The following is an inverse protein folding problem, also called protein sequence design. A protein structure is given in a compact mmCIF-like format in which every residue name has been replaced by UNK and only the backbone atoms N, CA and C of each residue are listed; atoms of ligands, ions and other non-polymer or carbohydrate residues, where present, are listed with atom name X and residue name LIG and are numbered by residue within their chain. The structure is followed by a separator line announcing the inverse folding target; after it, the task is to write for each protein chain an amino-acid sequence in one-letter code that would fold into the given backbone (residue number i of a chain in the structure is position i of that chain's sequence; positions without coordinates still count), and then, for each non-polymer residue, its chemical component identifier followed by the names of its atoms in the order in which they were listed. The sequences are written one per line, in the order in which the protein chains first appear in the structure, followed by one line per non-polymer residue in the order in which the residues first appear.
data_IF_588497794274
#
_entry.id   IF_588497794274
#
_cell.length_a   1.000
_cell.length_b   1.000
_cell.length_c   1.000
_cell.angle_alpha   90.00
_cell.angle_beta   90.00
_cell.angle_gamma   90.00
#
_symmetry.space_group_name_H-M   'P 1'
#
loop_
_entity.id
_entity.type
_entity.pdbx_description
1 polymer ?
#
# COMPACT_ATOMS: atom_id res chain seq x y z
N UNK A 1 15.63 23.49 15.88
CA UNK A 1 14.81 23.26 14.37
C UNK A 1 14.51 21.92 14.20
N UNK A 2 13.97 21.97 15.16
CA UNK A 2 13.11 20.42 14.89
C UNK A 2 13.34 19.95 13.73
N UNK A 3 13.48 19.22 12.75
CA UNK A 3 12.56 18.73 11.93
C UNK A 3 10.84 18.50 11.22
N UNK A 4 10.31 18.75 10.38
CA UNK A 4 9.03 18.83 10.42
C UNK A 4 8.81 16.97 10.24
N UNK A 5 7.88 16.87 11.47
CA UNK A 5 7.65 15.17 11.16
C UNK A 5 7.09 14.54 9.60
N UNK A 6 7.82 13.91 8.90
CA UNK A 6 7.64 13.75 7.88
C UNK A 6 6.24 12.96 8.00
N UNK A 7 4.95 13.27 7.84
CA UNK A 7 3.70 12.41 7.90
C UNK A 7 3.47 11.54 6.56
N UNK A 8 4.07 10.53 6.76
CA UNK A 8 4.17 9.43 5.59
C UNK A 8 2.86 9.33 4.97
N UNK A 9 2.72 9.55 3.54
CA UNK A 9 0.97 8.99 2.88
C UNK A 9 0.65 7.58 3.38
N UNK A 10 1.07 6.79 4.36
CA UNK A 10 0.95 5.55 4.82
C UNK A 10 -0.12 6.28 5.65
N UNK A 11 0.97 7.07 7.11
CA UNK A 11 -0.07 7.53 8.33
C UNK A 11 -1.12 8.09 7.98
N UNK A 12 -1.35 8.82 7.22
CA UNK A 12 -2.76 9.71 7.02
C UNK A 12 -3.57 9.13 6.63
N UNK A 13 -3.10 7.72 5.48
CA UNK A 13 -4.60 6.95 5.20
C UNK A 13 -4.56 5.79 6.07
N UNK A 14 -3.85 5.58 7.08
CA UNK A 14 -4.48 4.66 8.48
C UNK A 14 -5.31 5.82 9.23
N UNK A 15 -4.97 7.12 9.61
CA UNK A 15 -5.82 7.51 10.47
C UNK A 15 -7.67 7.86 9.87
N UNK A 16 -7.31 8.02 8.78
CA UNK A 16 -8.77 8.45 8.11
C UNK A 16 -9.55 6.90 7.71
N UNK A 17 -8.98 5.96 7.55
CA UNK A 17 -9.40 4.63 7.52
C UNK A 17 -10.24 4.19 9.01
N UNK A 18 -9.63 4.21 9.86
CA UNK A 18 -9.24 4.09 11.69
C UNK A 18 -10.63 5.27 11.55
N UNK A 19 -10.80 6.53 11.58
CA UNK A 19 -11.67 7.54 11.55
C UNK A 19 -13.45 7.39 11.01
N UNK A 20 -12.94 6.74 10.06
CA UNK A 20 -14.06 6.31 8.92
C UNK A 20 -14.52 5.02 9.68
N UNK A 21 -13.86 3.88 9.93
CA UNK A 21 -14.74 2.72 10.45
C UNK A 21 -15.40 3.28 11.61
N UNK A 22 -14.64 4.32 12.64
CA UNK A 22 -14.66 4.51 14.44
C UNK A 22 -16.07 5.06 14.12
N UNK A 23 -16.28 6.41 13.02
CA UNK A 23 -17.39 7.01 12.74
C UNK A 23 -18.39 6.05 12.54
N UNK A 24 -18.85 5.20 12.08
CA UNK A 24 -19.42 4.15 11.05
C UNK A 24 -20.29 3.05 12.39
N UNK A 25 -18.81 2.82 13.29
CA UNK A 25 -19.58 2.07 14.71
C UNK A 25 -20.33 3.31 15.39
N UNK A 26 -19.59 4.47 15.90
CA UNK A 26 -20.60 5.28 16.55
C UNK A 26 -21.64 5.35 15.99
N UNK A 27 -22.01 5.73 14.65
CA UNK A 27 -23.28 5.81 14.01
C UNK A 27 -24.32 4.49 14.75
N UNK A 28 -23.77 3.04 14.35
CA UNK A 28 -24.69 2.21 14.29
C UNK A 28 -24.70 2.04 15.72
N UNK A 29 -24.54 2.60 16.55
CA UNK A 29 -24.20 2.11 18.35
C UNK A 29 -25.22 3.63 18.80
N UNK A 30 -25.39 4.46 17.79
CA UNK A 30 -26.16 5.42 18.97
C UNK A 30 -27.86 4.97 17.99
N UNK A 31 -28.02 4.56 16.86
CA UNK A 31 -28.98 4.21 16.12
C UNK A 31 -29.66 2.94 16.97
N UNK A 32 -28.83 1.97 17.23
CA UNK A 32 -29.31 0.90 17.68
C UNK A 32 -29.19 1.18 19.29
N UNK A 33 -28.85 2.35 20.21
CA UNK A 33 -29.58 2.29 21.37
C UNK A 33 -30.59 2.87 21.22
N UNK A 34 -31.14 3.78 20.38
CA UNK A 34 -31.79 4.70 20.32
C UNK A 34 -33.27 3.85 20.04
N UNK A 35 -33.17 3.02 18.99
CA UNK A 35 -34.02 1.64 18.91
C UNK A 35 -34.46 0.82 20.08
N UNK A 36 -33.79 0.16 21.01
CA UNK A 36 -33.61 -0.56 21.56
C UNK A 36 -33.76 -0.30 23.37
N UNK A 37 -33.13 0.88 23.69
CA UNK A 37 -32.73 1.21 25.14
C UNK A 37 -34.03 1.45 26.04
N UNK A 38 -35.19 1.57 25.62
CA UNK A 38 -36.53 1.64 26.28
C UNK A 38 -37.46 0.74 26.51
N UNK A 39 -37.35 -0.61 25.42
CA UNK A 39 -37.56 -1.89 25.56
C UNK A 39 -36.69 -2.74 25.80
N UNK A 40 -35.57 -2.98 25.46
CA UNK A 40 -34.82 -3.82 25.42
C UNK A 40 -33.54 -3.73 27.00
N UNK A 41 -33.82 -4.71 27.95
CA UNK A 41 -33.03 -4.69 28.93
C UNK A 41 -31.29 -4.63 29.24
N UNK A 42 -31.26 -5.56 27.75
CA UNK A 42 -29.62 -5.81 27.30
C UNK A 42 -29.10 -4.55 26.65
N UNK A 43 -29.61 -3.38 26.46
CA UNK A 43 -29.42 -1.86 26.32
C UNK A 43 -29.52 -0.96 27.06
N UNK A 44 -28.82 -1.71 28.45
CA UNK A 44 -29.08 -0.50 29.61
C UNK A 44 -28.45 0.80 29.37
N UNK A 45 -27.25 0.89 28.76
CA UNK A 45 -26.22 2.28 28.53
C UNK A 45 -25.73 2.30 26.90
N UNK A 46 -25.32 3.58 27.16
CA UNK A 46 -24.79 3.92 25.82
C UNK A 46 -23.78 2.82 25.32
N UNK A 47 -22.71 2.62 26.24
CA UNK A 47 -21.53 1.35 26.30
C UNK A 47 -22.00 0.36 26.13
N UNK A 48 -23.63 -0.29 25.94
CA UNK A 48 -24.00 -1.25 25.71
C UNK A 48 -24.24 -1.37 23.74
N UNK A 49 -24.62 -0.53 23.71
CA UNK A 49 -24.32 -0.14 22.15
C UNK A 49 -23.94 -0.16 21.61
N UNK A 50 -22.65 1.01 21.87
CA UNK A 50 -21.69 0.43 21.60
C UNK A 50 -20.86 -0.51 21.57
N UNK A 51 -20.74 -1.47 22.60
CA UNK A 51 -20.15 -2.98 22.32
C UNK A 51 -21.22 -3.59 21.23
N UNK A 52 -22.24 -3.64 21.24
CA UNK A 52 -23.18 -4.69 20.05
C UNK A 52 -22.98 -3.73 19.17
N UNK A 53 -22.44 -2.57 18.45
CA UNK A 53 -22.37 -2.08 17.15
C UNK A 53 -20.80 -2.68 16.80
N UNK A 54 -19.99 -1.98 17.78
CA UNK A 54 -18.23 -2.57 17.13
C UNK A 54 -18.53 -4.29 17.01
N UNK A 55 -19.19 -5.39 17.83
CA UNK A 55 -19.00 -6.68 17.62
C UNK A 55 -19.89 -6.41 15.95
N UNK A 56 -21.21 -5.98 15.91
CA UNK A 56 -21.46 -6.15 14.36
C UNK A 56 -20.94 -5.82 13.12
N UNK A 57 -20.20 -4.36 13.22
CA UNK A 57 -20.19 -3.68 12.21
C UNK A 57 -18.37 -4.94 12.20
N UNK A 58 -17.49 -4.73 13.34
CA UNK A 58 -16.36 -5.58 12.86
C UNK A 58 -16.84 -7.52 12.86
N UNK A 59 -17.63 -7.82 12.04
CA UNK A 59 -18.27 -9.11 12.06
C UNK A 59 -18.48 -9.93 13.30
N UNK A 60 -17.51 -9.95 14.37
CA UNK A 60 -17.36 -10.31 15.74
C UNK A 60 -18.74 -11.29 16.01
N UNK A 61 -20.08 -10.65 16.08
CA UNK A 61 -21.17 -11.35 16.41
C UNK A 61 -21.07 -12.17 17.77
N UNK A 62 -20.79 -11.73 18.80
CA UNK A 62 -20.78 -12.43 19.88
C UNK A 62 -21.91 -13.79 19.75
N UNK A 63 -23.33 -12.39 19.86
CA UNK A 63 -24.59 -13.26 19.80
C UNK A 63 -25.38 -13.35 21.29
N UNK A 64 -24.56 -12.43 21.96
CA UNK A 64 -25.20 -12.05 23.67
C UNK A 64 -26.26 -11.61 23.66
N UNK A 65 -26.24 -10.24 22.99
CA UNK A 65 -27.12 -9.36 22.36
C UNK A 65 -27.51 -9.12 21.30
N UNK A 66 -29.32 -9.33 21.05
CA UNK A 66 -29.59 -8.85 20.12
C UNK A 66 -30.77 -7.59 19.95
N UNK A 67 -31.40 -6.92 18.86
CA UNK A 67 -32.89 -6.04 18.89
C UNK A 67 -33.88 -6.85 18.90
N UNK A 68 -34.90 -6.75 19.46
CA UNK A 68 -36.19 -7.17 19.58
C UNK A 68 -37.01 -6.24 18.92
N UNK A 69 -36.30 -5.09 18.96
CA UNK A 69 -37.92 -4.04 17.85
C UNK A 69 -37.49 -4.49 16.57
N UNK A 70 -38.72 -3.98 15.56
CA UNK A 70 -38.52 -4.20 14.27
C UNK A 70 -37.49 -2.91 13.43
N UNK A 71 -37.41 -1.58 14.49
CA UNK A 71 -36.67 -1.00 13.88
C UNK A 71 -34.87 -0.82 14.07
N UNK A 72 -34.67 -1.69 15.03
CA UNK A 72 -33.45 -2.17 15.42
C UNK A 72 -33.03 -3.22 14.64
N UNK A 73 -33.94 -4.58 14.48
CA UNK A 73 -33.58 -4.85 13.39
C UNK A 73 -33.43 -4.54 12.22
N UNK A 74 -34.08 -3.61 11.36
CA UNK A 74 -34.00 -2.68 10.25
C UNK A 74 -32.22 -2.25 10.38
N UNK A 75 -31.79 -1.26 11.59
CA UNK A 75 -30.76 -1.22 11.71
C UNK A 75 -29.95 -2.24 11.29
N UNK A 76 -29.35 -3.33 12.17
CA UNK A 76 -28.69 -4.18 11.99
C UNK A 76 -28.56 -4.78 10.39
N UNK A 77 -29.70 -5.00 10.16
CA UNK A 77 -29.85 -5.64 8.60
C UNK A 77 -28.63 -4.38 7.64
N UNK A 78 -28.98 -3.39 8.61
CA UNK A 78 -28.73 -2.17 7.05
C UNK A 78 -26.76 -2.20 7.46
N UNK A 79 -26.71 -2.10 8.91
CA UNK A 79 -25.56 -2.13 9.29
C UNK A 79 -24.51 -3.52 8.99
N UNK A 80 -25.23 -4.58 8.56
CA UNK A 80 -24.68 -5.66 8.00
C UNK A 80 -23.83 -5.74 6.48
N UNK A 81 -25.22 -5.01 5.74
CA UNK A 81 -24.59 -4.65 4.10
C UNK A 81 -23.91 -3.35 4.48
N UNK A 82 -23.57 -2.13 5.11
CA UNK A 82 -22.83 -1.62 5.12
C UNK A 82 -21.72 -1.57 5.41
N UNK A 83 -21.14 -2.13 6.63
CA UNK A 83 -20.30 -3.24 7.36
C UNK A 83 -19.07 -3.95 6.19
N UNK A 84 -20.36 -4.62 5.23
CA UNK A 84 -19.74 -5.31 4.65
C UNK A 84 -19.19 -5.02 3.06
N UNK A 85 -19.92 -3.51 3.06
CA UNK A 85 -19.45 -2.75 2.07
C UNK A 85 -18.28 -2.23 2.24
N UNK A 86 -18.27 -1.23 3.67
CA UNK A 86 -17.74 -0.23 3.81
C UNK A 86 -15.98 -0.99 3.89
N UNK A 87 -15.92 -2.06 5.11
CA UNK A 87 -14.48 -2.37 5.47
C UNK A 87 -13.64 -2.89 4.44
N UNK A 88 -14.11 -3.67 3.55
CA UNK A 88 -13.24 -4.44 2.41
C UNK A 88 -12.76 -3.07 1.75
N UNK A 89 -13.61 -1.75 1.22
CA UNK A 89 -13.32 -1.02 0.63
C UNK A 89 -12.21 0.28 0.77
N UNK A 90 -12.23 -0.30 2.32
CA UNK A 90 -11.11 0.56 2.83
C UNK A 90 -9.86 0.17 2.95
N UNK A 91 -10.06 -1.16 3.26
CA UNK A 91 -9.10 -1.85 3.41
C UNK A 91 -7.83 -2.38 1.82
N UNK A 92 -8.94 -2.09 0.43
CA UNK A 92 -8.59 -2.13 -0.60
C UNK A 92 -7.59 -0.76 -0.80
N UNK A 93 -7.87 0.06 -0.36
CA UNK A 93 -7.11 1.69 -0.50
C UNK A 93 -6.06 1.44 0.68
N UNK A 94 -6.29 1.17 1.84
CA UNK A 94 -5.24 0.78 2.36
C UNK A 94 -4.13 -0.16 1.28
N UNK A 95 -4.53 -0.96 1.02
CA UNK A 95 -3.23 -2.32 0.72
C UNK A 95 -2.73 -1.45 -0.39
N UNK A 96 -3.49 -0.99 -1.62
CA UNK A 96 -3.02 -0.13 -2.30
C UNK A 96 -2.05 0.79 -2.39
N UNK A 97 -1.75 1.73 -0.87
CA UNK A 97 -1.25 2.64 -0.73
C UNK A 97 0.31 1.82 -0.05
N UNK A 98 0.11 0.61 0.30
CA UNK A 98 1.14 -0.52 1.06
C UNK A 98 2.09 -0.71 -0.53
N UNK A 99 1.63 -1.09 -1.28
CA UNK A 99 1.78 -1.67 -2.56
C UNK A 99 2.79 -1.05 -3.20
N UNK A 100 2.14 0.91 -3.19
CA UNK A 100 2.56 1.82 -3.79
C UNK A 100 4.07 2.07 -3.34
N UNK A 101 4.18 2.33 -1.42
CA UNK A 101 5.26 2.33 -1.05
C UNK A 101 6.74 1.36 -1.53
N UNK A 102 6.33 0.14 -1.14
CA UNK A 102 6.89 -0.64 -1.74
C UNK A 102 7.55 -0.31 -3.00
N UNK A 103 6.66 -0.57 -4.34
CA UNK A 103 6.74 -0.14 -5.35
C UNK A 103 8.01 0.70 -5.50
N UNK A 104 7.82 2.34 -4.72
CA UNK A 104 8.41 3.33 -4.71
C UNK A 104 9.87 2.90 -4.26
N UNK A 105 10.29 1.85 -2.98
CA UNK A 105 11.39 1.69 -2.70
C UNK A 105 11.87 0.93 -3.35
N UNK A 106 11.65 -0.09 -4.08
CA UNK A 106 12.26 -0.76 -5.18
C UNK A 106 12.46 0.26 -6.61
N UNK A 107 11.91 0.77 -7.57
CA UNK A 107 12.16 1.67 -8.03
C UNK A 107 13.36 2.35 -7.71
N UNK A 108 13.21 3.06 -5.95
CA UNK A 108 14.57 3.59 -6.02
C UNK A 108 15.40 3.19 -5.65
N UNK A 109 15.70 1.70 -5.26
CA UNK A 109 17.07 1.06 -5.05
C UNK A 109 17.53 -0.13 -6.53
N UNK A 110 16.39 0.05 -7.33
CA UNK A 110 16.40 -0.33 -8.80
C UNK A 110 17.17 0.58 -10.01
N UNK A 111 16.54 1.93 -9.38
CA UNK A 111 16.97 2.89 -10.36
C UNK A 111 18.64 3.01 -9.98
N UNK A 112 19.21 2.73 -11.15
CA UNK A 112 21.28 2.96 -10.98
C UNK A 112 21.12 4.14 -10.28
N UNK A 113 21.81 4.31 -9.16
CA UNK A 113 22.31 5.07 -8.94
C UNK A 113 23.28 6.23 -10.17
N UNK A 114 22.81 7.66 -10.54
CA UNK A 114 23.41 8.24 -11.70
C UNK A 114 24.93 8.19 -11.79
N UNK A 115 25.30 7.49 -10.60
CA UNK A 115 26.83 7.20 -10.80
C UNK A 115 27.16 6.00 -11.17
N UNK A 116 26.50 4.64 -10.96
CA UNK A 116 26.52 3.91 -11.60
C UNK A 116 26.21 3.41 -13.03
N UNK A 117 25.18 4.63 -13.63
CA UNK A 117 25.13 4.45 -14.61
C UNK A 117 26.40 4.98 -15.85
N UNK A 118 26.23 6.26 -15.26
CA UNK A 118 27.50 7.12 -15.96
C UNK A 118 28.75 6.14 -15.87
N UNK A 119 28.81 5.37 -14.80
CA UNK A 119 30.17 4.26 -14.89
C UNK A 119 30.14 3.20 -15.63
N UNK A 120 28.48 2.83 -15.92
CA UNK A 120 28.72 1.62 -16.88
C UNK A 120 28.31 2.33 -18.30
N UNK A 121 27.99 3.14 -18.88
CA UNK A 121 28.44 4.33 -20.08
C UNK A 121 29.90 4.53 -20.50
N UNK A 122 30.99 5.13 -18.87
CA UNK A 122 31.76 4.73 -19.73
C UNK A 122 32.81 3.10 -20.01
N UNK A 123 33.02 2.63 -19.50
CA UNK A 123 32.72 1.09 -19.11
C UNK A 123 32.46 0.66 -20.81
N UNK A 124 31.28 0.78 -21.03
CA UNK A 124 31.06 0.56 -22.71
C UNK A 124 31.84 1.36 -23.76
N UNK A 125 32.22 2.75 -22.99
CA UNK A 125 33.05 3.80 -23.86
C UNK A 125 34.59 3.20 -23.69
N UNK A 126 34.69 2.66 -23.04
CA UNK A 126 36.92 1.69 -22.77
C UNK A 126 36.66 0.60 -23.73
N UNK A 127 35.45 -0.15 -23.35
CA UNK A 127 35.62 -1.08 -24.24
C UNK A 127 35.10 -1.11 -25.72
N UNK A 128 34.58 -0.44 -26.35
CA UNK A 128 34.57 0.18 -27.63
C UNK A 128 36.02 0.92 -27.99
N UNK A 129 36.75 1.29 -27.41
CA UNK A 129 38.10 1.79 -27.74
C UNK A 129 39.16 0.48 -27.71
N UNK A 130 39.05 -0.41 -26.35
CA UNK A 130 39.93 -1.57 -26.59
C UNK A 130 39.78 -2.32 -27.76
N UNK A 131 38.42 -2.72 -28.47
CA UNK A 131 37.99 -2.91 -29.73
C UNK A 131 38.93 -2.36 -30.65
N UNK A 132 38.46 -1.24 -31.01
CA UNK A 132 39.54 -0.53 -32.03
C UNK A 132 40.85 -0.25 -31.87
N UNK A 133 41.47 -0.69 -30.84
CA UNK A 133 42.97 -0.81 -31.22
C UNK A 133 42.90 -2.38 -30.89
N UNK A 134 42.32 -3.04 -30.79
CA UNK A 134 43.08 -4.27 -31.12
C UNK A 134 42.74 -4.71 -33.07
N UNK A 135 41.91 -3.74 -33.81
CA UNK A 135 41.62 -4.38 -35.24
C UNK A 135 42.77 -3.23 -35.54
N UNK A 136 43.38 -2.64 -35.14
CA UNK A 136 44.55 -1.54 -36.10
C UNK A 136 45.69 -2.20 -35.66
N UNK A 137 46.29 -3.01 -34.37
CA UNK A 137 46.67 -4.23 -34.44
C UNK A 137 47.25 -4.85 -35.26
N UNK A 138 45.97 -5.88 -35.66
CA UNK A 138 45.71 -7.03 -36.61
C UNK A 138 46.03 -6.45 -37.89
N UNK A 139 45.55 -5.22 -38.44
CA UNK A 139 46.02 -4.52 -39.44
C UNK A 139 47.01 -4.39 -39.89
N UNK A 140 47.86 -3.93 -38.49
CA UNK A 140 49.44 -3.76 -38.79
C UNK A 140 50.47 -5.03 -39.05
N UNK A 141 49.77 -5.85 -38.42
CA UNK A 141 50.44 -7.52 -38.35
C UNK A 141 50.34 -7.72 -39.88
N UNK A 142 49.27 -7.43 -40.56
CA UNK A 142 48.22 -8.28 -41.90
C UNK A 142 49.42 -7.29 -42.69
N UNK A 143 49.36 -5.84 -42.65
CA UNK A 143 50.35 -4.97 -43.51
C UNK A 143 51.98 -5.67 -43.24
N UNK A 144 52.36 -5.93 -42.36
CA UNK A 144 54.14 -6.30 -42.43
C UNK A 144 53.92 -7.75 -42.77
N UNK A 145 53.25 -8.30 -42.80
CA UNK A 145 53.23 -9.69 -43.20
C UNK A 145 53.33 -9.73 -44.61
N UNK A 146 52.09 -8.95 -45.05
CA UNK A 146 52.42 -8.41 -46.63
C UNK A 146 53.84 -7.35 -47.40
N UNK A 147 54.04 -6.96 -46.45
CA UNK A 147 55.43 -6.12 -46.65
C UNK A 147 56.99 -7.48 -46.88
N UNK A 148 56.80 -8.22 -46.00
CA UNK A 148 57.74 -9.27 -46.11
C UNK A 148 57.50 -10.25 -47.05
N UNK A 149 56.09 -10.51 -47.45
CA UNK A 149 56.14 -11.04 -48.69
C UNK A 149 56.53 -10.78 -50.37
N UNK A 150 56.61 -9.09 -49.69
CA UNK A 150 57.23 -8.57 -51.50
C UNK A 150 58.38 -8.63 -51.29
N UNK A 151 59.29 -8.63 -50.56
CA UNK A 151 60.15 -8.42 -50.24
C UNK A 151 61.29 -9.64 -50.99
N UNK A 152 60.90 -11.13 -50.70
CA UNK A 152 61.07 -11.88 -51.38
C UNK A 152 60.91 -12.12 -52.68
#
# INVERSE_FOLDING_TARGET
AESPESITPFSMQLVRTISSIATLVFVVSEMIYQAEHVVNPQFTDMFMGFYFGLCTVTTAGFGDMAPITPMGKAVVCISIVVGGAVIPFELGRLAETFVDERGAGEARQGALPAQAARRLAQLRQLQSRADEQQARLDALAAQQTEALQREE
#
